data_IF_055070059810
#
_entry.id   IF_055070059810
#
_cell.length_a   1.000
_cell.length_b   1.000
_cell.length_c   1.000
_cell.angle_alpha   90.00
_cell.angle_beta   90.00
_cell.angle_gamma   90.00
#
_symmetry.space_group_name_H-M   'P 1'
#
loop_
_entity.id
_entity.type
_entity.pdbx_description
1 polymer ?
#
# COMPACT_ATOMS: atom_id res chain seq x y z
N UNK A 1 -9.91 32.79 -9.80
CA UNK A 1 -10.08 32.25 -8.41
C UNK A 1 -10.33 30.46 -8.98
N UNK A 2 -11.12 29.65 -9.87
CA UNK A 2 -11.49 28.29 -10.14
C UNK A 2 -9.92 27.88 -10.59
N UNK A 3 -8.90 28.87 -10.96
CA UNK A 3 -7.90 27.55 -11.11
C UNK A 3 -6.99 28.26 -9.84
N UNK A 4 -7.03 28.79 -8.85
CA UNK A 4 -6.05 28.22 -7.61
C UNK A 4 -7.07 27.58 -6.64
N UNK A 5 -8.30 27.00 -6.75
CA UNK A 5 -8.75 26.01 -6.40
C UNK A 5 -8.28 25.01 -6.86
N UNK A 6 -8.70 24.76 -8.24
CA UNK A 6 -8.01 23.40 -8.97
C UNK A 6 -6.46 23.23 -8.23
N UNK A 7 -6.05 24.17 -8.95
CA UNK A 7 -3.94 23.67 -8.28
C UNK A 7 -4.43 23.06 -6.57
N UNK A 8 -5.00 23.44 -5.76
CA UNK A 8 -5.41 23.12 -3.95
C UNK A 8 -5.78 21.87 -4.51
N UNK A 9 -6.68 21.56 -5.04
CA UNK A 9 -7.63 20.35 -5.01
C UNK A 9 -6.31 19.18 -5.91
N UNK A 10 -5.84 19.27 -6.55
CA UNK A 10 -4.75 18.72 -6.89
C UNK A 10 -3.28 18.36 -6.34
N UNK A 11 -3.05 19.57 -5.23
CA UNK A 11 -2.05 18.98 -4.40
C UNK A 11 -2.26 18.37 -3.25
N UNK A 12 -3.95 18.41 -3.04
CA UNK A 12 -4.25 17.45 -1.76
C UNK A 12 -4.80 16.05 -2.86
N UNK A 13 -4.98 16.05 -4.03
CA UNK A 13 -5.06 14.46 -4.92
C UNK A 13 -3.38 14.15 -4.35
N UNK A 14 -2.34 14.70 -4.62
CA UNK A 14 -1.28 13.65 -4.44
C UNK A 14 -0.51 13.87 -3.00
N UNK A 15 -1.55 13.08 -2.18
CA UNK A 15 -1.07 13.22 -0.34
C UNK A 15 0.30 12.14 -0.46
N UNK A 16 0.00 11.22 -1.63
CA UNK A 16 1.53 10.44 -1.56
C UNK A 16 2.93 10.91 -1.62
N UNK A 17 3.06 12.51 -2.05
CA UNK A 17 3.85 13.10 -2.62
C UNK A 17 4.97 13.58 -1.64
N UNK A 18 4.56 13.68 -0.49
CA UNK A 18 4.97 13.80 0.86
C UNK A 18 6.37 12.64 1.25
N UNK A 19 5.26 11.44 0.94
CA UNK A 19 6.18 10.19 1.75
C UNK A 19 7.11 10.17 0.27
N UNK A 20 6.40 10.18 -0.80
CA UNK A 20 7.60 9.81 -1.30
C UNK A 20 9.22 10.70 -1.62
N UNK A 21 8.80 11.54 -1.76
CA UNK A 21 9.77 13.20 -1.54
C UNK A 21 10.46 12.48 -0.45
N UNK A 22 10.28 12.16 0.98
CA UNK A 22 11.27 11.80 2.03
C UNK A 22 12.33 10.66 1.72
N UNK A 23 11.46 9.53 1.29
CA UNK A 23 12.42 8.53 0.52
C UNK A 23 12.95 8.28 -0.91
N UNK A 24 13.36 9.66 -1.57
CA UNK A 24 13.55 10.19 -2.49
C UNK A 24 13.28 9.53 -3.94
N UNK A 25 12.15 8.29 -3.45
CA UNK A 25 11.02 7.62 -4.93
C UNK A 25 10.48 8.61 -5.66
N UNK A 26 10.14 10.08 -5.56
CA UNK A 26 9.07 10.50 -6.07
C UNK A 26 9.73 10.60 -7.86
N UNK A 27 8.99 10.91 -8.52
CA UNK A 27 9.48 10.46 -9.97
C UNK A 27 9.94 12.31 -10.13
N UNK A 28 11.35 12.07 -10.47
CA UNK A 28 11.81 13.38 -11.33
C UNK A 28 11.20 13.71 -12.21
N UNK A 29 11.23 15.22 -12.55
CA UNK A 29 11.07 15.14 -14.18
C UNK A 29 12.33 14.97 -14.97
N UNK A 30 12.48 14.65 -16.63
CA UNK A 30 13.05 14.56 -17.53
C UNK A 30 14.21 15.95 -16.89
N UNK A 31 14.01 17.18 -17.00
CA UNK A 31 14.57 18.25 -17.09
C UNK A 31 15.20 18.64 -15.90
N UNK A 32 15.29 17.33 -15.05
CA UNK A 32 16.15 17.95 -13.97
C UNK A 32 17.29 18.22 -13.63
N UNK A 33 17.87 18.87 -12.81
CA UNK A 33 19.24 19.33 -12.54
C UNK A 33 20.04 18.48 -11.85
N UNK A 34 21.22 18.69 -12.49
CA UNK A 34 22.02 17.69 -12.22
C UNK A 34 21.95 16.93 -10.16
N UNK A 35 22.18 18.40 -9.99
CA UNK A 35 22.24 18.68 -8.11
C UNK A 35 21.01 17.62 -7.38
N UNK A 36 19.96 17.67 -8.42
CA UNK A 36 18.59 16.93 -7.64
C UNK A 36 18.79 15.15 -8.34
N UNK A 37 19.35 14.99 -8.98
CA UNK A 37 19.47 13.64 -9.44
C UNK A 37 20.61 12.84 -8.63
N UNK A 38 21.65 13.84 -8.19
CA UNK A 38 22.63 13.04 -7.59
C UNK A 38 22.34 13.09 -5.62
N UNK A 39 21.15 14.55 -5.32
CA UNK A 39 20.18 14.26 -4.14
C UNK A 39 19.56 12.95 -3.72
N UNK A 40 18.65 12.62 -4.71
CA UNK A 40 18.17 11.44 -5.13
C UNK A 40 18.95 10.16 -4.61
N UNK A 41 20.06 9.88 -5.52
CA UNK A 41 20.96 8.57 -5.49
C UNK A 41 21.17 8.77 -4.23
N UNK A 42 21.81 10.08 -3.22
CA UNK A 42 22.47 9.76 -1.76
C UNK A 42 21.45 9.20 -1.30
N UNK A 43 19.73 9.54 -1.24
CA UNK A 43 19.06 9.14 -0.14
C UNK A 43 18.48 7.74 -0.94
N UNK A 44 18.80 6.96 -1.33
CA UNK A 44 18.59 6.14 -2.52
C UNK A 44 19.74 4.78 -1.43
N UNK A 45 21.07 5.45 -1.51
CA UNK A 45 22.28 4.46 -1.22
C UNK A 45 22.01 4.63 0.25
N UNK A 46 21.40 5.92 0.66
CA UNK A 46 21.46 5.97 2.23
C UNK A 46 20.36 5.04 2.91
N UNK A 47 19.51 5.27 2.51
CA UNK A 47 18.48 3.93 2.82
C UNK A 47 18.74 2.50 2.70
N UNK A 48 19.40 2.50 1.54
CA UNK A 48 19.93 0.44 1.45
C UNK A 48 20.88 0.55 2.80
N UNK A 49 21.87 1.63 2.49
CA UNK A 49 23.02 1.55 3.47
C UNK A 49 22.53 1.12 4.95
N UNK A 50 21.29 2.20 5.31
CA UNK A 50 20.89 1.27 6.60
C UNK A 50 19.91 0.77 7.21
N UNK A 51 19.14 0.06 5.73
CA UNK A 51 18.57 -1.35 6.01
C UNK A 51 19.96 -2.35 6.22
N UNK A 52 20.63 -2.57 5.82
CA UNK A 52 21.86 -2.97 5.54
C UNK A 52 21.92 -3.36 7.17
N UNK A 53 22.85 -2.37 7.52
CA UNK A 53 22.94 -2.16 9.16
C UNK A 53 21.97 -2.57 9.98
N UNK A 54 20.75 -3.09 9.48
CA UNK A 54 19.68 -3.53 10.58
C UNK A 54 19.51 -5.35 10.18
N UNK A 55 19.37 -5.50 9.06
CA UNK A 55 19.30 -6.76 8.40
C UNK A 55 20.66 -7.44 9.10
N UNK A 56 21.31 -7.77 8.36
CA UNK A 56 22.65 -8.15 8.73
C UNK A 56 23.23 -8.72 9.79
N UNK A 57 23.37 -7.74 11.04
CA UNK A 57 23.12 -8.08 12.58
C UNK A 57 21.50 -8.81 12.82
N UNK A 58 20.65 -8.47 12.41
CA UNK A 58 19.40 -9.11 13.15
C UNK A 58 19.52 -10.83 12.37
N UNK A 59 20.16 -10.98 11.36
CA UNK A 59 20.16 -12.49 10.65
C UNK A 59 21.25 -13.01 11.29
N UNK A 60 22.32 -12.38 11.76
CA UNK A 60 23.09 -12.55 12.44
C UNK A 60 23.03 -13.34 14.13
N UNK A 61 21.98 -12.43 14.71
CA UNK A 61 21.52 -12.87 15.90
C UNK A 61 20.85 -14.14 16.20
N UNK A 62 19.73 -13.97 14.80
CA UNK A 62 18.71 -15.68 14.81
C UNK A 62 19.70 -16.97 14.86
N UNK A 63 20.60 -16.84 13.76
CA UNK A 63 21.15 -17.94 13.55
C UNK A 63 22.77 -18.29 14.41
N UNK A 64 23.35 -17.50 15.12
CA UNK A 64 24.17 -17.72 15.81
C UNK A 64 23.91 -17.48 17.50
N UNK A 65 22.96 -16.68 17.40
CA UNK A 65 22.74 -15.98 19.25
C UNK A 65 21.67 -16.92 19.64
N UNK A 66 20.51 -16.59 18.79
CA UNK A 66 19.71 -17.04 19.74
C UNK A 66 19.03 -18.77 19.40
N UNK A 67 19.13 -19.14 20.83
CA UNK A 67 18.58 -20.59 21.20
C UNK A 67 16.70 -20.70 21.24
N UNK A 68 16.00 -19.71 21.96
CA UNK A 68 15.23 -19.98 22.10
C UNK A 68 13.99 -19.74 20.77
N UNK A 69 12.90 -20.62 20.31
CA UNK A 69 12.02 -20.56 19.81
C UNK A 69 11.05 -19.48 19.09
N UNK A 70 10.42 -19.16 20.38
CA UNK A 70 9.15 -18.14 20.45
C UNK A 70 10.53 -16.74 20.64
N UNK A 71 12.05 -16.43 21.02
CA UNK A 71 12.54 -14.97 20.00
C UNK A 71 12.78 -15.53 18.78
N UNK A 72 13.50 -16.37 18.64
CA UNK A 72 13.83 -16.56 17.20
C UNK A 72 12.93 -16.09 16.26
N UNK A 73 10.91 -16.33 16.57
CA UNK A 73 10.14 -16.23 15.24
C UNK A 73 9.51 -14.38 15.58
N UNK A 74 9.93 -14.06 16.66
CA UNK A 74 10.03 -12.76 17.38
C UNK A 74 10.79 -11.57 15.83
N UNK A 75 12.49 -12.51 15.56
CA UNK A 75 13.36 -11.66 15.37
C UNK A 75 12.39 -12.27 13.83
N UNK A 76 12.50 -13.63 13.23
CA UNK A 76 12.04 -13.69 12.22
C UNK A 76 10.61 -12.74 11.30
N UNK A 77 10.01 -12.46 12.44
CA UNK A 77 8.75 -11.57 12.01
C UNK A 77 9.71 -10.33 12.13
N UNK A 78 10.35 -9.99 12.16
CA UNK A 78 11.49 -8.44 12.39
C UNK A 78 12.43 -8.14 10.77
N UNK A 79 12.45 -9.51 10.52
CA UNK A 79 13.05 -9.83 9.62
C UNK A 79 12.26 -9.71 7.91
N UNK A 80 10.81 -10.17 7.80
CA UNK A 80 9.96 -10.22 7.09
C UNK A 80 9.25 -9.24 6.84
N UNK A 81 9.24 -8.10 8.12
CA UNK A 81 8.62 -7.29 7.65
C UNK A 81 9.46 -6.32 7.10
N UNK A 82 10.91 -6.49 7.38
CA UNK A 82 11.57 -5.40 6.76
C UNK A 82 12.09 -5.51 5.43
N UNK A 83 12.39 -6.92 5.13
CA UNK A 83 12.61 -7.20 3.49
C UNK A 83 11.47 -7.07 2.62
N UNK A 84 10.13 -7.34 3.33
CA UNK A 84 9.20 -6.62 2.44
C UNK A 84 9.34 -5.51 2.35
N UNK A 85 9.63 -4.49 2.94
CA UNK A 85 9.55 -3.03 2.77
C UNK A 85 10.89 -2.64 1.48
N UNK A 86 12.06 -3.46 2.05
CA UNK A 86 12.95 -3.11 0.96
C UNK A 86 12.44 -3.56 -0.14
N UNK A 87 11.98 -4.81 -0.43
CA UNK A 87 11.48 -5.30 -1.89
C UNK A 87 10.49 -4.26 -2.83
N UNK A 88 9.39 -3.83 -1.60
CA UNK A 88 8.69 -2.91 -2.16
C UNK A 88 8.86 -1.17 -2.50
N UNK A 89 10.41 -0.94 -2.07
CA UNK A 89 10.88 -0.05 -2.29
C UNK A 89 11.51 -0.03 -3.65
N UNK A 90 12.37 -0.81 -3.72
CA UNK A 90 12.97 -1.59 -4.71
C UNK A 90 12.03 -1.40 -6.58
N UNK A 91 10.90 -2.15 -5.93
CA UNK A 91 9.92 -2.16 -7.32
C UNK A 91 9.46 -0.97 -7.30
N UNK A 92 9.16 0.43 -6.14
CA UNK A 92 9.09 1.68 -6.60
C UNK A 92 10.03 1.88 -7.61
N UNK A 93 10.99 2.03 -7.10
CA UNK A 93 12.27 2.55 -7.60
C UNK A 93 12.40 2.01 -9.43
N UNK A 94 11.36 0.76 -9.37
CA UNK A 94 12.07 0.46 -10.87
C UNK A 94 10.76 0.76 -11.82
N UNK A 95 9.63 0.90 -11.08
CA UNK A 95 8.32 1.64 -11.48
C UNK A 95 7.90 3.06 -11.71
N UNK A 96 9.45 3.30 -11.36
CA UNK A 96 9.37 4.95 -11.41
C UNK A 96 8.71 5.79 -12.52
N UNK A 97 8.85 5.24 -13.70
CA UNK A 97 8.17 5.97 -15.18
C UNK A 97 6.78 5.59 -15.52
N UNK A 98 6.67 3.94 -15.06
CA UNK A 98 5.28 3.71 -15.31
C UNK A 98 4.04 4.71 -13.62
N UNK A 99 4.79 5.09 -12.40
CA UNK A 99 4.84 5.87 -11.70
C UNK A 99 4.25 7.09 -12.74
N UNK A 100 4.93 7.97 -13.05
CA UNK A 100 5.23 8.94 -13.83
C UNK A 100 4.11 9.51 -14.42
N UNK A 101 3.76 8.00 -15.20
CA UNK A 101 3.17 8.02 -16.67
C UNK A 101 1.89 8.49 -16.00
N UNK A 102 0.97 7.85 -14.98
CA UNK A 102 0.09 7.36 -14.35
C UNK A 102 0.21 8.76 -13.18
N UNK A 103 1.17 9.62 -12.81
CA UNK A 103 0.58 10.93 -12.26
C UNK A 103 0.12 12.06 -13.82
N UNK A 104 0.79 11.74 -14.78
CA UNK A 104 0.50 12.98 -15.20
C UNK A 104 -0.63 12.79 -16.45
N UNK A 105 -1.39 11.67 -16.06
CA UNK A 105 -2.42 10.65 -16.51
C UNK A 105 -3.85 11.40 -15.89
N UNK A 106 -3.68 11.48 -14.49
CA UNK A 106 -4.41 11.65 -13.30
C UNK A 106 -4.29 13.16 -13.47
N UNK A 107 -3.35 13.93 -13.16
CA UNK A 107 -3.36 15.08 -13.66
C UNK A 107 -3.82 16.06 -14.89
N UNK A 108 -3.51 15.65 -16.06
CA UNK A 108 -4.48 16.32 -16.89
C UNK A 108 -5.97 15.67 -17.14
N UNK A 109 -6.38 14.51 -16.47
CA UNK A 109 -7.71 13.95 -16.24
C UNK A 109 -8.21 15.21 -15.34
N UNK A 110 -8.03 15.59 -14.32
CA UNK A 110 -8.27 16.86 -13.32
C UNK A 110 -8.43 18.06 -13.94
N UNK A 111 -7.36 18.40 -15.08
CA UNK A 111 -7.54 19.78 -15.61
C UNK A 111 -8.45 19.92 -16.71
N UNK A 112 -8.87 18.68 -17.47
CA UNK A 112 -10.00 18.28 -18.39
C UNK A 112 -11.30 18.68 -18.18
N UNK A 113 -11.30 17.85 -16.88
CA UNK A 113 -12.70 17.52 -16.11
C UNK A 113 -13.74 18.16 -16.27
N UNK A 114 -15.13 18.01 -16.61
CA UNK A 114 -16.08 18.86 -16.52
C UNK A 114 -16.64 18.96 -14.48
N UNK A 115 -17.19 20.23 -14.09
CA UNK A 115 -17.46 20.30 -12.21
C UNK A 115 -18.01 19.09 -12.04
N UNK A 116 -18.42 18.78 -12.98
CA UNK A 116 -19.64 17.05 -12.11
C UNK A 116 -17.96 16.20 -11.94
N UNK A 117 -17.42 15.59 -13.18
CA UNK A 117 -16.39 15.03 -13.28
C UNK A 117 -15.72 15.29 -12.28
N UNK A 118 -15.17 16.70 -12.16
CA UNK A 118 -13.94 16.54 -10.82
C UNK A 118 -14.51 16.32 -9.61
N UNK A 119 -15.82 16.62 -8.93
CA UNK A 119 -16.70 16.13 -8.10
C UNK A 119 -16.19 14.59 -7.47
N UNK A 120 -16.30 13.94 -8.34
CA UNK A 120 -16.17 12.62 -8.40
C UNK A 120 -14.55 12.59 -8.02
N UNK A 121 -13.97 13.20 -9.03
CA UNK A 121 -12.21 13.06 -8.47
C UNK A 121 -11.95 13.44 -7.24
N UNK A 122 -12.38 14.85 -7.01
CA UNK A 122 -12.30 15.45 -5.31
C UNK A 122 -12.86 14.67 -4.52
N UNK A 123 -13.94 13.93 -4.60
CA UNK A 123 -14.45 12.94 -2.99
C UNK A 123 -13.64 11.42 -2.78
N UNK A 124 -13.42 11.15 -4.13
CA UNK A 124 -12.74 9.65 -4.14
C UNK A 124 -11.08 10.11 -3.32
N UNK A 125 -10.26 11.15 -3.55
CA UNK A 125 -9.19 11.68 -3.93
C UNK A 125 -9.04 11.58 -2.00
N UNK A 126 -10.35 12.55 -1.51
CA UNK A 126 -10.46 12.91 -0.03
C UNK A 126 -10.63 11.01 0.71
N UNK A 127 -11.65 10.49 0.29
CA UNK A 127 -11.74 9.42 0.62
C UNK A 127 -9.97 8.87 0.83
N UNK A 128 -9.54 9.05 -0.22
CA UNK A 128 -8.08 8.38 0.24
C UNK A 128 -6.82 8.99 0.86
N UNK A 129 -6.94 9.71 0.67
CA UNK A 129 -6.45 10.91 1.70
C UNK A 129 -6.61 10.62 3.14
N UNK A 130 -7.62 10.45 3.57
CA UNK A 130 -8.05 10.15 4.86
C UNK A 130 -7.80 8.67 5.51
N UNK A 131 -8.02 8.11 5.04
CA UNK A 131 -7.52 6.77 4.91
C UNK A 131 -6.03 6.65 4.73
N UNK A 132 -5.32 6.87 4.14
CA UNK A 132 -3.76 7.16 4.47
C UNK A 132 -3.65 7.99 5.64
N UNK A 133 -4.13 8.58 5.59
CA UNK A 133 -3.45 9.52 7.24
C UNK A 133 -3.74 8.67 8.10
N UNK A 134 -5.09 8.61 8.48
CA UNK A 134 -5.44 7.36 9.36
C UNK A 134 -4.72 6.09 9.27
N UNK A 135 -4.07 5.45 8.63
CA UNK A 135 -3.05 4.40 8.47
C UNK A 135 -1.87 4.79 8.88
N UNK A 136 -1.57 6.18 8.39
CA UNK A 136 0.16 7.16 9.04
C UNK A 136 0.25 6.85 10.23
N UNK A 137 -0.90 7.72 11.26
CA UNK A 137 -0.98 7.79 12.44
C UNK A 137 -1.28 6.47 13.10
N UNK A 138 -2.13 5.55 13.12
CA UNK A 138 -1.88 4.03 13.43
C UNK A 138 -0.41 3.40 13.90
N UNK A 139 0.16 3.39 12.16
CA UNK A 139 1.87 2.59 11.90
C UNK A 139 2.52 3.62 12.96
N UNK A 140 2.58 4.85 12.79
CA UNK A 140 3.53 5.82 13.82
C UNK A 140 3.45 5.62 15.11
N UNK A 141 2.32 5.74 15.86
CA UNK A 141 2.16 5.59 16.75
C UNK A 141 1.61 4.11 17.79
N UNK A 142 1.86 3.14 17.08
CA UNK A 142 2.08 1.79 17.16
C UNK A 142 2.88 1.62 17.00
N UNK A 143 4.12 1.43 16.19
CA UNK A 143 5.30 1.08 15.83
C UNK A 143 6.63 2.24 16.01
N UNK A 144 6.56 3.21 16.06
CA UNK A 144 7.61 3.98 16.54
C UNK A 144 7.18 4.49 18.15
N UNK A 145 6.27 4.90 18.61
CA UNK A 145 5.71 5.12 19.93
C UNK A 145 6.14 3.86 21.37
N UNK A 146 4.87 2.48 20.84
CA UNK A 146 5.23 1.88 21.84
C UNK A 146 6.66 1.10 21.95
N UNK A 147 6.72 0.33 20.57
CA UNK A 147 8.61 -0.57 20.63
C UNK A 147 9.50 0.51 20.64
N UNK A 148 9.35 1.55 20.73
CA UNK A 148 10.80 2.30 20.95
C UNK A 148 10.75 2.77 22.54
N UNK A 149 9.76 3.28 23.05
CA UNK A 149 9.40 3.83 24.79
C UNK A 149 9.53 2.74 25.26
N UNK A 150 9.26 1.64 25.41
CA UNK A 150 9.27 0.05 26.28
C UNK A 150 10.65 -0.01 26.63
N UNK A 151 12.16 -0.33 25.79
CA UNK A 151 13.18 -0.13 26.61
C UNK A 151 13.69 0.85 27.03
N UNK A 152 13.26 2.13 27.29
CA UNK A 152 13.73 3.46 27.80
C UNK A 152 12.87 3.00 29.12
N UNK A 153 11.88 2.75 29.10
CA UNK A 153 10.93 2.79 29.87
C UNK A 153 11.42 1.62 31.25
N UNK A 154 11.97 0.56 30.62
CA UNK A 154 12.48 -0.73 31.38
C UNK A 154 13.60 -0.33 31.63
N UNK A 155 14.58 0.47 31.42
CA UNK A 155 15.69 1.16 31.72
C UNK A 155 17.14 0.43 31.99
N UNK A 156 17.85 0.25 32.59
CA UNK A 156 19.32 -0.74 33.07
C UNK A 156 18.69 -2.23 33.78
N UNK A 157 18.71 -2.91 33.47
CA UNK A 157 18.69 -4.22 34.12
C UNK A 157 20.09 -4.92 34.77
N UNK A 158 20.36 -4.57 36.02
CA UNK A 158 21.08 -5.41 36.88
C UNK A 158 21.14 -6.88 36.97
N UNK A 159 21.73 -7.59 36.41
CA UNK A 159 21.76 -9.03 36.39
C UNK A 159 22.56 -9.57 37.42
N UNK A 160 22.06 -11.12 37.64
CA UNK A 160 22.86 -11.40 39.14
C UNK A 160 24.25 -11.58 39.29
N UNK A 161 24.73 -11.69 38.04
CA UNK A 161 26.48 -11.67 37.70
C UNK A 161 26.78 -10.44 37.66
N UNK A 162 26.36 -9.10 38.32
CA UNK A 162 26.60 -7.85 38.20
C UNK A 162 27.03 -7.14 37.16
N UNK A 163 26.01 -7.79 35.52
CA UNK A 163 25.88 -7.25 34.16
C UNK A 163 24.87 -6.33 34.27
N UNK A 164 24.95 -4.87 34.18
CA UNK A 164 24.00 -3.92 33.22
C UNK A 164 23.59 -4.32 32.24
N UNK A 165 22.18 -4.61 31.65
CA UNK A 165 21.91 -4.73 30.59
C UNK A 165 20.87 -3.71 30.10
N UNK A 166 20.94 -2.97 28.56
CA UNK A 166 19.95 -2.60 28.41
C UNK A 166 18.97 -2.85 27.27
N UNK A 167 18.05 -2.70 26.99
CA UNK A 167 16.62 -3.24 25.96
C UNK A 167 16.75 -2.70 24.99
N UNK A 168 17.37 -3.25 23.51
CA UNK A 168 16.80 -2.71 22.06
C UNK A 168 15.66 -2.60 21.76
N UNK A 169 14.82 -1.50 21.27
CA UNK A 169 13.54 -1.90 20.69
C UNK A 169 13.56 -3.08 19.90
N UNK A 170 14.89 -3.75 18.84
CA UNK A 170 15.24 -4.54 18.05
C UNK A 170 16.47 -5.19 18.86
N UNK A 171 16.71 -6.36 19.05
CA UNK A 171 17.79 -7.90 19.00
C UNK A 171 18.37 -7.63 18.23
N UNK A 172 19.87 -7.41 18.28
CA UNK A 172 20.74 -7.56 17.24
C UNK A 172 21.64 -7.65 17.84
N UNK A 173 22.46 -8.71 16.69
CA UNK A 173 23.91 -8.88 17.42
C UNK A 173 25.01 -8.46 16.58
N UNK A 174 26.18 -7.76 17.13
CA UNK A 174 27.61 -7.12 16.36
C UNK A 174 28.50 -8.15 17.04
N UNK A 175 29.41 -8.55 15.93
CA UNK A 175 30.54 -9.49 16.36
C UNK A 175 31.74 -8.51 16.99
N UNK A 176 31.72 -7.66 16.45
CA UNK A 176 32.87 -6.70 16.62
C UNK A 176 32.65 -6.18 18.16
N UNK A 177 31.78 -5.12 18.58
CA UNK A 177 31.47 -4.90 19.19
C UNK A 177 30.38 -5.03 20.60
N UNK A 178 30.35 -4.68 22.27
CA UNK A 178 28.80 -4.59 22.14
C UNK A 178 28.11 -3.82 22.55
N UNK A 179 26.96 -4.53 21.91
CA UNK A 179 25.76 -3.29 21.86
C UNK A 179 25.31 -2.65 22.56
N UNK A 180 25.04 -3.25 24.18
CA UNK A 180 24.50 -2.98 25.12
C UNK A 180 25.10 -1.52 26.15
N UNK A 181 27.09 -1.56 25.60
CA UNK A 181 27.60 -0.25 26.37
C UNK A 181 27.63 0.79 25.41
N UNK A 182 27.85 2.04 26.38
CA UNK A 182 27.67 3.82 26.07
C UNK A 182 29.07 3.54 25.42
N UNK A 183 29.19 4.18 24.44
CA UNK A 183 28.22 5.09 23.12
C UNK A 183 27.81 4.59 22.60
N UNK A 184 27.84 2.97 22.12
CA UNK A 184 27.34 2.30 21.16
C UNK A 184 25.83 2.04 21.00
N UNK A 185 25.43 1.93 22.11
CA UNK A 185 24.22 1.61 22.57
C UNK A 185 23.23 3.02 21.89
N UNK A 186 23.90 4.01 22.35
CA UNK A 186 23.13 5.21 21.87
C UNK A 186 23.12 5.52 20.09
N UNK A 187 23.97 5.25 19.57
CA UNK A 187 24.50 5.16 18.28
C UNK A 187 23.18 3.93 17.30
N UNK A 188 23.03 2.77 18.25
CA UNK A 188 22.20 1.68 17.50
C UNK A 188 20.60 1.97 17.76
N UNK A 189 20.53 2.65 19.10
CA UNK A 189 19.04 2.96 18.83
C UNK A 189 18.66 3.72 18.08
N UNK A 190 19.83 5.36 17.47
CA UNK A 190 19.25 6.21 17.12
C UNK A 190 18.87 5.73 15.48
N UNK A 191 19.92 4.25 14.60
CA UNK A 191 20.36 4.01 13.72
C UNK A 191 19.05 3.00 13.48
N UNK A 192 18.90 2.38 14.49
CA UNK A 192 17.19 1.61 14.66
C UNK A 192 16.04 2.86 14.56
N UNK A 193 15.66 3.39 14.83
CA UNK A 193 14.70 4.57 15.55
C UNK A 193 14.80 4.88 13.65
N UNK A 194 15.25 5.87 13.22
CA UNK A 194 15.73 6.23 11.52
C UNK A 194 15.50 4.90 10.81
N UNK A 195 15.66 3.92 11.05
CA UNK A 195 15.40 3.07 10.34
C UNK A 195 14.27 2.19 9.86
N UNK A 196 13.05 2.56 11.56
CA UNK A 196 12.23 2.55 11.39
C UNK A 196 10.96 3.35 10.61
N UNK A 197 11.42 4.91 10.86
CA UNK A 197 10.62 5.85 10.18
C UNK A 197 10.93 5.90 8.70
N UNK A 198 12.26 5.39 8.15
CA UNK A 198 12.05 5.09 6.79
C UNK A 198 11.27 3.92 6.27
N UNK A 199 11.38 3.11 7.31
CA UNK A 199 10.36 1.85 6.77
C UNK A 199 8.73 1.69 6.91
N UNK A 200 8.49 2.87 7.58
CA UNK A 200 7.54 3.06 8.08
C UNK A 200 7.00 4.11 6.77
N UNK A 201 7.95 4.75 6.31
CA UNK A 201 7.49 5.86 5.32
C UNK A 201 7.21 5.66 3.78
N UNK A 202 8.37 4.03 3.19
CA UNK A 202 8.10 3.38 2.17
C UNK A 202 6.35 2.90 2.35
N UNK A 203 6.45 1.96 3.36
CA UNK A 203 4.67 1.47 3.93
C UNK A 203 3.79 2.44 3.78
N UNK A 204 3.47 3.29 3.84
CA UNK A 204 2.79 4.18 3.88
C UNK A 204 2.82 5.07 2.11
N UNK A 205 3.97 5.27 2.02
CA UNK A 205 4.25 5.69 0.65
C UNK A 205 3.84 4.44 -0.68
N UNK A 206 3.77 3.39 -0.45
CA UNK A 206 3.09 2.12 -1.47
C UNK A 206 1.93 1.96 -1.36
N UNK A 207 0.96 1.85 -0.02
CA UNK A 207 -0.22 1.88 0.12
C UNK A 207 -0.85 2.72 -0.24
N UNK A 208 -0.15 4.58 -0.30
CA UNK A 208 -0.52 5.21 -0.82
C UNK A 208 -0.94 5.64 -2.14
N UNK A 209 0.72 4.92 -2.85
CA UNK A 209 0.24 4.47 -4.75
C UNK A 209 -1.19 3.89 -4.67
N UNK A 210 -1.19 3.27 -4.32
CA UNK A 210 -2.30 1.47 -4.48
C UNK A 210 -3.66 2.09 -4.18
N UNK A 211 -4.17 3.23 -2.96
CA UNK A 211 -5.08 4.06 -3.08
C UNK A 211 -4.97 5.32 -3.95
N UNK A 212 -4.15 6.02 -4.14
CA UNK A 212 -4.24 6.82 -4.95
C UNK A 212 -4.94 6.56 -6.93
N UNK A 213 -3.92 5.21 -7.01
CA UNK A 213 -3.88 5.01 -8.27
C UNK A 213 -5.62 4.26 -8.50
N UNK A 214 -5.92 3.17 -7.30
CA UNK A 214 -7.12 2.67 -7.53
C UNK A 214 -8.36 3.19 -7.19
N UNK A 215 -8.63 4.44 -6.48
CA UNK A 215 -9.54 5.56 -6.13
C UNK A 215 -9.68 6.27 -7.56
N UNK A 216 -8.72 6.66 -8.28
CA UNK A 216 -9.06 7.34 -9.80
C UNK A 216 -9.59 6.86 -11.06
N UNK A 217 -8.49 5.13 -10.56
CA UNK A 217 -9.51 3.75 -11.62
C UNK A 217 -10.82 4.22 -11.31
N UNK A 218 -11.75 4.05 -10.10
CA UNK A 218 -12.79 3.57 -9.41
C UNK A 218 -13.70 4.93 -9.78
N UNK A 219 -13.39 6.39 -9.84
CA UNK A 219 -13.93 7.53 -10.30
C UNK A 219 -13.76 7.41 -11.83
N UNK A 220 -12.92 7.04 -12.92
CA UNK A 220 -13.17 7.06 -14.45
C UNK A 220 -14.26 5.54 -14.25
N UNK A 221 -14.11 5.02 -13.76
CA UNK A 221 -15.67 3.92 -13.81
C UNK A 221 -16.85 4.65 -13.75
N UNK A 222 -16.65 5.16 -12.57
CA UNK A 222 -17.88 5.93 -12.26
C UNK A 222 -18.61 6.88 -13.17
N UNK A 223 -17.41 7.42 -14.34
CA UNK A 223 -17.83 8.91 -15.21
C UNK A 223 -17.90 7.81 -16.43
N UNK A 224 -17.19 7.01 -16.52
CA UNK A 224 -17.97 6.04 -17.85
C UNK A 224 -19.41 5.02 -17.37
N UNK A 225 -19.68 4.61 -16.44
CA UNK A 225 -20.67 4.48 -15.83
C UNK A 225 -22.02 5.61 -16.47
N UNK A 226 -21.96 6.60 -15.98
CA UNK A 226 -22.85 7.98 -16.65
C UNK A 226 -23.04 7.93 -17.80
N UNK A 227 -21.76 8.23 -18.25
CA UNK A 227 -21.33 8.06 -19.84
C UNK A 227 -22.33 7.47 -20.45
N UNK A 228 -22.32 6.41 -20.02
CA UNK A 228 -23.21 5.16 -20.86
C UNK A 228 -24.87 5.60 -20.74
N UNK A 229 -24.81 5.85 -19.52
CA UNK A 229 -26.53 6.15 -18.70
C UNK A 229 -27.26 7.13 -19.59
N UNK A 230 -26.63 8.12 -19.50
CA UNK A 230 -26.65 9.15 -20.66
C UNK A 230 -27.21 9.16 -22.17
N UNK A 231 -26.29 7.72 -22.59
CA UNK A 231 -26.14 7.37 -23.86
C UNK A 231 -27.80 7.02 -24.66
N UNK A 232 -28.23 6.39 -23.39
CA UNK A 232 -30.35 6.13 -23.49
C UNK A 232 -31.04 7.08 -22.94
N UNK A 233 -30.60 8.28 -22.28
CA UNK A 233 -31.75 8.72 -21.77
C UNK A 233 -32.27 9.58 -22.79
N UNK A 234 -33.07 9.39 -23.18
CA UNK A 234 -34.81 9.59 -24.73
C UNK A 234 -34.79 10.83 -25.15
N UNK A 235 -33.43 11.78 -25.40
CA UNK A 235 -33.30 12.95 -25.68
C UNK A 235 -32.92 12.87 -27.11
N UNK A 236 -34.17 13.33 -28.42
CA UNK A 236 -33.74 13.08 -29.48
C UNK A 236 -32.23 14.01 -30.20
N UNK A 237 -31.32 12.77 -29.69
CA UNK A 237 -30.31 13.34 -30.70
C UNK A 237 -30.08 13.09 -31.78
N UNK A 238 -29.44 13.94 -32.58
CA UNK A 238 -28.70 14.19 -34.38
C UNK A 238 -27.77 12.63 -34.22
N UNK A 239 -28.68 11.99 -35.61
CA UNK A 239 -27.87 10.48 -35.76
C UNK A 239 -26.47 10.71 -35.54
N UNK A 240 -25.54 12.25 -35.69
CA UNK A 240 -24.39 11.99 -35.43
C UNK A 240 -23.59 12.76 -34.41
N UNK A 241 -24.53 13.54 -33.83
CA UNK A 241 -23.71 13.63 -32.45
C UNK A 241 -24.20 12.30 -31.64
N UNK A 242 -25.31 11.25 -31.68
CA UNK A 242 -25.00 9.87 -30.85
C UNK A 242 -24.04 9.13 -31.73
N UNK A 243 -23.59 9.23 -32.54
CA UNK A 243 -22.22 8.15 -33.30
C UNK A 243 -20.79 8.64 -32.35
N UNK A 244 -20.39 10.38 -32.48
CA UNK A 244 -19.69 10.91 -31.75
C UNK A 244 -20.09 10.58 -30.37
N UNK A 245 -20.74 10.62 -29.52
CA UNK A 245 -20.83 10.19 -28.21
C UNK A 245 -20.28 8.45 -27.80
N UNK A 246 -20.49 7.89 -28.86
CA UNK A 246 -20.25 6.06 -28.85
C UNK A 246 -18.89 6.56 -28.82
N UNK A 247 -18.02 7.30 -29.92
CA UNK A 247 -16.95 7.17 -30.33
C UNK A 247 -16.02 7.55 -29.09
N UNK A 248 -16.65 8.70 -28.51
CA UNK A 248 -16.32 9.22 -27.67
C UNK A 248 -15.97 8.71 -26.02
N UNK A 249 -17.20 7.55 -25.89
CA UNK A 249 -16.95 6.63 -24.81
C UNK A 249 -16.30 5.24 -25.24
N UNK A 250 -16.05 5.02 -26.61
CA UNK A 250 -14.98 3.50 -26.84
C UNK A 250 -13.54 3.93 -26.43
N UNK A 251 -13.35 5.24 -26.84
CA UNK A 251 -12.13 6.03 -26.69
C UNK A 251 -11.54 6.09 -25.50
N UNK A 252 -12.84 6.32 -24.05
CA UNK A 252 -12.72 6.76 -23.21
C UNK A 252 -12.57 5.64 -22.34
N UNK A 253 -13.43 4.28 -22.73
CA UNK A 253 -12.85 3.14 -22.13
C UNK A 253 -11.49 2.53 -22.57
N UNK A 254 -11.17 2.60 -23.55
CA UNK A 254 -9.81 2.00 -24.14
C UNK A 254 -8.95 2.71 -23.62
N UNK A 255 -8.89 4.42 -23.17
CA UNK A 255 -7.70 4.84 -22.04
C UNK A 255 -8.07 4.64 -20.36
N UNK A 256 -9.03 4.07 -20.31
CA UNK A 256 -9.49 3.22 -18.76
C UNK A 256 -8.02 1.89 -18.92
N UNK A 257 -8.37 1.27 -20.20
CA UNK A 257 -7.74 -0.53 -19.87
C UNK A 257 -6.27 0.08 -19.76
N UNK A 258 -5.76 1.12 -20.76
CA UNK A 258 -4.41 1.35 -20.80
C UNK A 258 -4.21 1.99 -19.29
N UNK A 259 -4.45 2.62 -18.76
CA UNK A 259 -4.20 3.31 -16.97
C UNK A 259 -4.49 2.10 -16.52
N UNK A 260 -5.55 1.36 -16.33
CA UNK A 260 -5.27 0.49 -15.81
C UNK A 260 -4.17 -1.30 -16.05
N UNK A 261 -3.96 -1.19 -17.01
CA UNK A 261 -2.82 -1.99 -17.45
C UNK A 261 -1.24 -1.89 -16.63
N UNK A 262 -1.11 -0.17 -16.75
CA UNK A 262 0.21 1.05 -16.07
C UNK A 262 -0.05 0.70 -14.65
N UNK A 263 -1.41 0.78 -14.36
CA UNK A 263 -1.79 0.22 -12.65
C UNK A 263 -1.05 -0.53 -12.16
N UNK A 264 -1.59 -1.94 -12.81
CA UNK A 264 -1.21 -3.00 -12.19
C UNK A 264 0.08 -3.54 -12.44
N UNK A 265 0.95 -2.71 -13.51
CA UNK A 265 2.33 -2.92 -13.36
C UNK A 265 3.28 -2.61 -11.98
N UNK A 266 2.66 -1.19 -12.00
CA UNK A 266 2.99 -0.94 -10.45
C UNK A 266 2.32 -1.59 -9.23
N UNK A 267 1.06 -1.87 -9.02
CA UNK A 267 0.53 -2.19 -7.47
C UNK A 267 0.63 -3.96 -7.78
N UNK A 268 0.50 -4.61 -8.75
CA UNK A 268 0.63 -6.09 -8.84
C UNK A 268 1.43 -6.99 -7.98
N UNK A 269 2.68 -6.43 -7.62
CA UNK A 269 3.89 -6.80 -6.95
C UNK A 269 3.28 -6.45 -5.48
N UNK A 270 3.20 -5.74 -5.05
CA UNK A 270 2.79 -4.59 -3.98
C UNK A 270 1.14 -5.43 -2.83
N UNK A 271 0.17 -6.09 -3.78
CA UNK A 271 -0.27 -6.47 -3.33
C UNK A 271 -0.09 -8.09 -3.34
N UNK A 272 1.00 -8.45 -4.15
CA UNK A 272 1.44 -9.99 -3.71
C UNK A 272 2.39 -10.10 -2.77
N UNK A 273 3.28 -8.70 -2.01
CA UNK A 273 3.98 -9.12 -1.18
C UNK A 273 3.37 -8.89 0.29
N UNK A 274 2.22 -8.06 0.14
CA UNK A 274 1.32 -7.39 0.88
C UNK A 274 0.25 -8.58 1.73
N UNK A 275 -0.16 -9.51 0.99
CA UNK A 275 -0.50 -10.54 0.94
C UNK A 275 -0.02 -11.65 1.30
N UNK A 276 1.06 -11.79 0.88
CA UNK A 276 2.14 -13.56 1.90
C UNK A 276 2.70 -12.60 2.89
N UNK A 277 3.13 -11.54 3.02
CA UNK A 277 3.95 -11.29 4.38
C UNK A 277 3.04 -11.26 5.59
N UNK A 278 1.98 -10.32 5.38
CA UNK A 278 0.71 -10.28 5.90
C UNK A 278 0.24 -11.54 6.86
N UNK A 279 -0.06 -12.75 6.13
CA UNK A 279 -0.57 -13.88 6.21
C UNK A 279 0.28 -14.48 7.51
N UNK A 280 2.24 -14.12 7.31
CA UNK A 280 3.00 -15.01 8.20
C UNK A 280 3.16 -14.04 9.44
N UNK A 281 2.95 -12.93 9.19
CA UNK A 281 3.08 -11.64 9.87
C UNK A 281 1.93 -12.13 11.29
N UNK A 282 0.72 -12.16 11.02
CA UNK A 282 -0.55 -12.25 11.41
C UNK A 282 -0.07 -13.02 12.42
N UNK A 283 -0.01 -14.53 11.62
CA UNK A 283 0.08 -16.08 12.48
C UNK A 283 1.46 -15.69 13.78
N UNK A 284 2.71 -15.11 13.06
CA UNK A 284 3.45 -15.13 14.33
C UNK A 284 3.38 -14.11 15.32
N UNK A 285 2.55 -13.22 15.25
CA UNK A 285 2.08 -12.14 15.92
C UNK A 285 0.97 -12.76 17.04
N UNK A 286 -0.09 -13.39 16.21
CA UNK A 286 -1.02 -14.09 17.06
C UNK A 286 0.06 -15.39 17.70
N UNK A 287 0.89 -16.06 17.59
CA UNK A 287 1.62 -16.73 18.24
C UNK A 287 2.46 -16.32 20.15
N UNK A 288 3.22 -15.09 19.42
CA UNK A 288 3.76 -14.10 20.73
C UNK A 288 2.56 -13.70 21.56
N UNK A 289 1.32 -13.41 20.98
CA UNK A 289 0.44 -13.12 21.99
C UNK A 289 0.03 -14.12 23.06
N UNK A 290 0.37 -15.45 22.56
CA UNK A 290 -0.25 -16.23 23.40
C UNK A 290 0.93 -16.74 24.51
N UNK A 291 2.41 -16.85 23.68
CA UNK A 291 2.95 -17.18 24.67
C UNK A 291 3.44 -15.93 25.88
N UNK A 292 3.35 -14.70 25.71
CA UNK A 292 3.32 -13.67 26.39
C UNK A 292 2.16 -13.44 27.17
N UNK A 293 0.92 -13.83 26.92
CA UNK A 293 -0.12 -13.90 27.72
C UNK A 293 0.65 -15.65 28.79
N UNK A 294 0.74 -16.57 28.47
CA UNK A 294 0.91 -17.26 29.51
C UNK A 294 2.13 -16.97 30.12
N UNK A 295 3.09 -16.30 29.98
CA UNK A 295 4.26 -15.66 30.72
C UNK A 295 4.06 -14.52 31.53
N UNK A 296 2.21 -14.52 31.67
CA UNK A 296 1.68 -13.08 32.53
C UNK A 296 2.36 -11.56 32.10
N UNK A 297 2.77 -11.27 30.84
CA UNK A 297 3.33 -10.31 30.59
C UNK A 297 2.56 -9.28 29.50
N UNK A 298 1.45 -9.31 30.38
CA UNK A 298 0.60 -8.03 30.19
C UNK A 298 1.21 -6.91 29.27
N UNK A 299 1.99 -5.87 29.20
CA UNK A 299 2.67 -4.83 28.78
C UNK A 299 3.17 -5.17 27.41
N UNK A 300 4.16 -6.94 27.10
CA UNK A 300 3.93 -7.43 25.67
C UNK A 300 2.90 -7.56 24.86
N UNK A 301 1.71 -8.60 25.79
CA UNK A 301 0.56 -9.04 25.06
C UNK A 301 0.43 -7.81 24.15
N UNK A 302 0.25 -6.57 25.00
CA UNK A 302 -0.69 -5.39 24.61
C UNK A 302 0.26 -4.75 23.41
N UNK A 303 1.44 -5.08 23.41
CA UNK A 303 2.28 -4.48 22.03
C UNK A 303 2.13 -5.36 20.72
N UNK A 304 1.57 -6.54 20.94
CA UNK A 304 1.26 -7.74 20.18
C UNK A 304 0.16 -7.72 19.69
N UNK A 305 -0.85 -7.34 20.53
CA UNK A 305 -2.39 -7.10 20.17
C UNK A 305 -2.23 -5.93 19.06
N UNK A 306 -1.78 -4.81 19.90
CA UNK A 306 -1.87 -3.62 18.85
C UNK A 306 -1.49 -3.61 17.30
N UNK A 307 -0.22 -4.82 17.23
CA UNK A 307 0.47 -5.00 15.99
C UNK A 307 -0.35 -5.85 14.95
N UNK A 308 -1.42 -6.78 15.94
CA UNK A 308 -2.06 -7.79 15.05
C UNK A 308 -3.04 -6.87 14.40
N UNK A 309 -3.74 -6.28 15.34
CA UNK A 309 -5.16 -4.69 14.87
C UNK A 309 -4.23 -4.22 13.78
N UNK A 310 -2.68 -3.67 13.72
CA UNK A 310 -2.38 -3.06 12.69
C UNK A 310 -2.47 -3.60 11.08
N UNK A 311 -1.95 -4.52 11.32
CA UNK A 311 -1.12 -5.64 10.42
C UNK A 311 -2.71 -5.90 9.59
N UNK A 312 -3.75 -6.41 10.06
CA UNK A 312 -5.01 -7.31 9.97
C UNK A 312 -5.64 -5.45 9.43
N UNK A 313 -5.66 -4.08 9.51
CA UNK A 313 -6.25 -3.21 9.04
C UNK A 313 -5.51 -3.12 7.89
N UNK A 314 -3.69 -2.97 7.70
CA UNK A 314 -3.83 -3.04 6.65
C UNK A 314 -3.33 -3.67 5.63
N UNK A 315 -3.63 -5.04 5.71
CA UNK A 315 -4.16 -6.15 4.58
C UNK A 315 -5.83 -5.91 4.18
N UNK A 316 -6.64 -5.72 5.67
CA UNK A 316 -7.61 -4.95 5.17
C UNK A 316 -8.71 -4.13 4.47
N UNK A 317 -7.35 -2.90 3.87
CA UNK A 317 -7.56 -1.70 3.39
C UNK A 317 -7.03 -1.95 2.06
N UNK A 318 -5.79 -2.48 1.71
CA UNK A 318 -5.81 -3.45 0.31
C UNK A 318 -6.80 -3.68 -0.39
N UNK A 319 -7.48 -5.09 0.28
CA UNK A 319 -8.60 -6.02 0.14
C UNK A 319 -9.67 -5.22 -0.35
N UNK A 320 -10.15 -4.23 0.47
CA UNK A 320 -11.00 -2.91 0.50
C UNK A 320 -11.06 -2.40 -0.92
N UNK A 321 -10.01 -1.57 -1.48
CA UNK A 321 -9.94 -0.92 -2.57
C UNK A 321 -9.68 -1.69 -3.79
N UNK A 322 -9.08 -3.07 -3.75
CA UNK A 322 -9.43 -4.11 -4.84
C UNK A 322 -11.20 -4.46 -5.02
N UNK A 323 -11.56 -4.49 -3.61
CA UNK A 323 -13.54 -4.86 -3.84
C UNK A 323 -14.08 -3.32 -4.22
N UNK A 324 -13.70 -2.09 -4.02
CA UNK A 324 -14.34 -1.15 -4.45
C UNK A 324 -13.74 -0.96 -5.82
N UNK A 325 -12.99 -1.16 -6.28
CA UNK A 325 -12.68 -1.37 -7.74
C UNK A 325 -13.63 -2.30 -8.80
N UNK A 326 -13.35 -3.40 -8.15
CA UNK A 326 -14.48 -5.01 -8.78
C UNK A 326 -16.03 -4.58 -8.61
N UNK A 327 -16.16 -3.45 -7.61
CA UNK A 327 -17.79 -3.25 -7.49
C UNK A 327 -18.13 -1.92 -8.55
N UNK A 328 -16.92 -1.02 -8.78
CA UNK A 328 -17.41 -0.08 -9.39
C UNK A 328 -16.97 -0.27 -11.43
N UNK A 329 -16.59 -1.57 -11.49
CA UNK A 329 -16.72 -2.56 -12.55
C UNK A 329 -18.12 -3.49 -13.05
N UNK A 330 -18.36 -4.07 -12.08
CA UNK A 330 -19.49 -4.71 -11.53
C UNK A 330 -21.40 -4.03 -11.98
N UNK A 331 -20.76 -2.51 -11.52
CA UNK A 331 -22.14 -1.48 -11.75
C UNK A 331 -21.96 -1.03 -13.15
N UNK A 332 -20.34 -0.63 -13.90
CA UNK A 332 -20.77 -0.35 -15.12
C UNK A 332 -20.74 -1.78 -16.27
N UNK A 333 -20.75 -2.65 -15.96
CA UNK A 333 -21.47 -3.88 -16.75
C UNK A 333 -22.84 -4.22 -16.27
N UNK A 334 -23.28 -4.05 -15.01
CA UNK A 334 -24.60 -3.96 -15.17
C UNK A 334 -25.52 -2.97 -15.59
N UNK A 335 -24.76 -1.79 -16.04
CA UNK A 335 -25.61 -0.53 -15.90
C UNK A 335 -25.37 -0.77 -17.76
N UNK A 336 -24.49 -1.39 -18.15
CA UNK A 336 -24.49 -1.66 -19.69
C UNK A 336 -25.42 -2.60 -20.24
N UNK A 337 -25.40 -3.71 -19.70
CA UNK A 337 -26.43 -4.45 -20.02
C UNK A 337 -28.05 -4.13 -20.03
N UNK A 338 -28.53 -2.84 -19.02
CA UNK A 338 -29.81 -2.68 -18.54
C UNK A 338 -29.77 -1.87 -19.81
N UNK A 339 -28.78 -1.08 -20.51
CA UNK A 339 -29.45 -0.41 -21.67
C UNK A 339 -30.18 -0.79 -23.00
N UNK A 340 -31.00 0.18 -23.03
CA UNK A 340 -32.30 -0.03 -23.96
C UNK A 340 -31.47 -0.77 -25.74
N UNK A 341 -30.20 -1.03 -25.95
CA UNK A 341 -29.51 -1.35 -26.75
C UNK A 341 -30.73 -1.67 -27.92
N UNK A 342 -31.61 -2.33 -28.29
CA UNK A 342 -32.39 -2.70 -28.59
C UNK A 342 -33.18 -1.63 -29.50
N UNK A 343 -33.19 -0.41 -29.05
CA UNK A 343 -33.91 0.93 -29.73
C UNK A 343 -33.16 1.13 -30.83
N UNK A 344 -31.84 0.94 -30.57
CA UNK A 344 -30.46 1.77 -31.79
C UNK A 344 -30.44 1.34 -32.83
N UNK A 345 -30.44 1.77 -34.00
CA UNK A 345 -30.45 1.42 -35.11
C UNK A 345 -28.66 0.11 -35.12
N UNK A 346 -29.32 -0.60 -36.78
CA UNK A 346 -28.84 -2.10 -36.39
C UNK A 346 -27.01 -1.81 -35.98
N UNK A 347 -26.65 -0.58 -37.16
CA UNK A 347 -25.08 -0.46 -36.88
C UNK A 347 -24.66 -0.08 -35.81
N UNK A 348 -25.39 0.59 -34.83
CA UNK A 348 -25.04 1.36 -33.60
C UNK A 348 -25.49 0.31 -32.19
N UNK A 349 -26.38 -0.57 -32.42
CA UNK A 349 -26.31 -1.48 -31.58
C UNK A 349 -25.27 -2.54 -31.81
N UNK A 350 -25.10 -2.63 -32.90
CA UNK A 350 -23.08 -3.25 -32.86
C UNK A 350 -22.14 -3.13 -31.77
N UNK A 351 -22.26 -1.73 -32.01
CA UNK A 351 -20.91 -1.29 -31.13
C UNK A 351 -21.27 -1.13 -29.55
N UNK A 352 -22.89 -0.83 -28.76
CA UNK A 352 -23.09 -1.38 -28.10
C UNK A 352 -23.06 -2.89 -27.54
N UNK A 353 -23.31 -3.44 -28.16
CA UNK A 353 -22.94 -4.85 -28.02
C UNK A 353 -21.60 -5.08 -27.78
N UNK A 354 -20.58 -4.63 -28.42
CA UNK A 354 -19.26 -4.79 -28.10
C UNK A 354 -18.81 -4.30 -27.14
N UNK A 355 -19.32 -3.12 -26.74
CA UNK A 355 -18.87 -2.34 -25.41
C UNK A 355 -19.52 -3.45 -23.67
N UNK A 356 -20.90 -3.76 -24.42
CA UNK A 356 -21.43 -4.67 -23.17
C UNK A 356 -20.52 -5.70 -22.57
N UNK A 357 -20.49 -6.65 -24.07
CA UNK A 357 -19.10 -7.51 -23.48
C UNK A 357 -17.80 -7.14 -22.92
N UNK A 358 -17.16 -5.56 -23.61
CA UNK A 358 -16.28 -5.26 -23.09
C UNK A 358 -16.28 -5.04 -21.81
N UNK A 359 -17.27 -4.85 -21.18
CA UNK A 359 -17.50 -3.94 -19.83
C UNK A 359 -17.73 -5.55 -18.72
N UNK A 360 -18.23 -6.58 -19.36
CA UNK A 360 -18.37 -7.67 -18.22
C UNK A 360 -17.05 -8.20 -18.32
N UNK A 361 -15.91 -8.06 -18.67
CA UNK A 361 -14.56 -8.72 -18.51
C UNK A 361 -14.54 -7.89 -17.74
N UNK A 362 -14.15 -8.19 -15.95
CA UNK A 362 -14.14 -7.36 -14.73
C UNK A 362 -12.44 -6.88 -14.34
N UNK A 363 -12.81 -5.30 -14.54
CA UNK A 363 -11.75 -4.24 -14.44
C UNK A 363 -11.24 -4.33 -12.77
N UNK A 364 -9.94 -5.29 -12.48
CA UNK A 364 -10.01 -6.07 -11.23
C UNK A 364 -8.77 -5.86 -11.03
N UNK A 365 -7.99 -5.60 -9.78
CA UNK A 365 -6.65 -5.52 -8.99
C UNK A 365 -5.90 -7.19 -8.80
N UNK A 366 -4.84 -7.40 -9.51
CA UNK A 366 -4.85 -9.23 -9.50
C UNK A 366 -3.46 -8.85 -8.39
N UNK A 367 -2.62 -9.75 -7.39
CA UNK A 367 -1.59 -10.15 -6.76
C UNK A 367 -1.02 -11.11 -7.62
N UNK A 368 0.23 -10.48 -8.62
CA UNK A 368 0.97 -11.02 -9.41
C UNK A 368 0.11 -11.69 -10.63
N UNK A 369 -0.72 -11.46 -10.28
CA UNK A 369 -2.05 -12.29 -12.25
C UNK A 369 -2.33 -13.53 -11.15
N UNK A 370 -2.01 -14.13 -9.91
CA UNK A 370 -2.10 -15.20 -9.15
C UNK A 370 -3.47 -14.80 -8.59
N UNK A 371 -3.70 -14.28 -7.77
CA UNK A 371 -5.34 -13.75 -7.08
C UNK A 371 -5.53 -12.77 -6.73
N UNK A 372 -7.01 -12.47 -7.11
CA UNK A 372 -7.87 -10.97 -7.14
C UNK A 372 -7.49 -10.51 -6.27
N UNK A 373 -7.52 -9.42 -5.72
CA UNK A 373 -7.59 -8.28 -4.92
C UNK A 373 -8.73 -8.32 -4.38
N UNK A 374 -9.08 -8.95 -3.98
CA UNK A 374 -10.75 -8.34 -2.67
C UNK A 374 -11.65 -8.83 -1.45
N UNK A 375 -12.02 -8.50 -0.50
CA UNK A 375 -12.56 -8.81 -0.06
C UNK A 375 -12.97 -10.52 0.86
N UNK A 376 -13.29 -11.27 -0.18
CA UNK A 376 -12.52 -12.74 -0.30
C UNK A 376 -11.49 -12.82 0.54
N UNK A 377 -10.16 -12.27 -0.78
CA UNK A 377 -8.64 -12.51 -0.23
C UNK A 377 -8.67 -12.20 0.95
N UNK A 378 -9.02 -10.99 2.14
CA UNK A 378 -8.70 -10.93 2.89
C UNK A 378 -9.20 -12.17 3.78
N UNK A 379 -10.71 -12.46 3.95
CA UNK A 379 -11.24 -13.62 4.31
C UNK A 379 -10.16 -15.04 4.36
N UNK A 380 -9.43 -15.01 3.27
CA UNK A 380 -8.23 -16.29 2.55
C UNK A 380 -7.33 -16.13 3.23
N UNK A 381 -6.88 -14.74 3.81
CA UNK A 381 -5.90 -14.81 4.43
C UNK A 381 -6.10 -15.01 5.82
N UNK A 382 -7.15 -14.51 6.59
CA UNK A 382 -7.32 -14.41 7.79
C UNK A 382 -7.72 -15.94 8.26
N UNK A 383 -8.03 -16.52 7.54
CA UNK A 383 -8.31 -18.85 7.47
C UNK A 383 -6.92 -19.10 7.20
N UNK A 384 -6.44 -18.99 6.79
CA UNK A 384 -4.68 -19.30 6.69
C UNK A 384 -3.89 -19.14 8.02
N UNK A 385 -3.86 -17.32 8.13
CA UNK A 385 -2.95 -16.82 9.55
C UNK A 385 -3.77 -17.76 10.52
N UNK A 386 -5.04 -17.91 10.76
CA UNK A 386 -5.27 -19.10 11.98
C UNK A 386 -5.17 -20.24 11.63
N UNK A 387 -5.12 -20.97 10.19
CA UNK A 387 -4.79 -22.31 9.97
C UNK A 387 -3.25 -22.45 10.29
N UNK A 388 -2.04 -21.74 9.87
CA UNK A 388 -0.67 -21.65 10.02
C UNK A 388 -0.37 -21.65 12.10
N UNK A 389 -1.16 -20.61 12.22
CA UNK A 389 -1.09 -20.30 14.18
C UNK A 389 -1.30 -21.64 14.80
N UNK A 390 -2.22 -22.70 14.75
CA UNK A 390 -2.74 -23.32 15.21
C UNK A 390 -1.90 -24.70 14.41
N UNK A 391 -1.29 -24.64 13.67
CA UNK A 391 -0.04 -25.71 13.14
C UNK A 391 1.15 -25.70 14.03
N UNK A 392 1.68 -24.16 14.01
CA UNK A 392 3.01 -23.65 15.04
C UNK A 392 2.63 -23.69 16.45
N UNK A 393 1.36 -23.69 16.94
CA UNK A 393 1.32 -24.00 18.78
C UNK A 393 1.20 -25.47 19.00
N UNK A 394 1.14 -26.74 17.75
CA UNK A 394 1.28 -28.19 18.24
C UNK A 394 2.55 -28.37 17.96
N UNK A 395 3.14 -27.41 16.95
CA UNK A 395 4.72 -28.12 16.70
C UNK A 395 6.22 -27.22 18.06
N UNK A 396 5.61 -26.23 18.57
CA UNK A 396 6.59 -25.60 19.43
C UNK A 396 5.52 -25.78 20.68
#
# INVERSE_FOLDING_TARGET
METKHTEKDLKQAFYVQTFLKIIGAWPIAIESSLGSKIQKWFIISFYLFLQICIVAPCILDVFLKEKNGSRRINLFMLLISTLNQVFKYVITLNRANELRIAIHEIKKDWLTATPEDRFIFVMNSRIGQRIMLIMAFIMYISGLGYRMVLPLLKGKIVLPNNVTIRLLPCPTYFTFFNELVSPYYEMIFMLQLLARFFIYTVLNSTVGISLMLSLHMCSLLKILTRKMADLTDGSIISEKIMQQRIVDIIEYQTRIKRFLSNTELITQYFCFYDIGCSTCLICFIGYSIIVEWENHNIASTVIYFSGLVTCTLMIYIICYIGQLLLDESNNLAQTCITLNWYRFPKKKARYLILMIIMSNYPIKLTAAKVVDVSLTTFTDVMKAAVGYLNMLREVI
#
